data_IF_377023829372
#
_entry.id   IF_377023829372
#
_cell.length_a   1.000
_cell.length_b   1.000
_cell.length_c   1.000
_cell.angle_alpha   90.00
_cell.angle_beta   90.00
_cell.angle_gamma   90.00
#
_symmetry.space_group_name_H-M   'P 1'
#
loop_
_entity.id
_entity.type
_entity.pdbx_description
1 polymer ?
#
# COMPACT_ATOMS: atom_id res chain seq x y z
N UNK A 1 -10.11 4.57 18.90
CA UNK A 1 -9.29 4.88 17.89
C UNK A 1 -8.75 6.17 17.60
N UNK A 2 -7.42 6.21 16.96
CA UNK A 2 -7.10 7.60 16.88
C UNK A 2 -7.98 8.51 16.34
N UNK A 3 -7.38 9.76 16.55
CA UNK A 3 -8.39 11.08 16.44
C UNK A 3 -7.43 10.96 14.91
N UNK A 4 -8.39 11.17 13.99
CA UNK A 4 -7.70 11.03 12.56
C UNK A 4 -7.25 12.94 12.27
N UNK A 5 -6.61 13.12 11.55
CA UNK A 5 -5.69 14.31 11.36
C UNK A 5 -6.71 15.13 10.28
N UNK A 6 -6.21 16.39 9.71
CA UNK A 6 -7.30 16.84 8.75
C UNK A 6 -7.41 15.65 7.48
N UNK A 7 -7.76 15.71 6.33
CA UNK A 7 -8.16 15.21 5.39
C UNK A 7 -6.88 16.30 4.23
N UNK A 8 -6.16 15.50 3.81
CA UNK A 8 -5.24 16.25 3.09
C UNK A 8 -5.75 16.53 1.74
N UNK A 9 -5.19 17.49 1.16
CA UNK A 9 -5.65 17.87 -0.46
C UNK A 9 -3.93 17.07 -0.96
N UNK A 10 -4.36 15.96 -1.63
CA UNK A 10 -3.85 15.26 -2.25
C UNK A 10 -3.51 15.29 -4.16
N UNK A 11 -2.34 15.46 -3.93
CA UNK A 11 -2.11 15.70 -5.35
C UNK A 11 -1.56 14.18 -6.05
N UNK A 12 -2.41 13.74 -7.02
CA UNK A 12 -2.25 12.82 -8.05
C UNK A 12 -3.57 12.62 -8.89
N UNK A 13 -3.96 11.58 -9.13
CA UNK A 13 -5.20 11.19 -10.56
C UNK A 13 -5.44 9.77 -9.78
N UNK A 14 -6.63 9.82 -9.80
CA UNK A 14 -7.33 8.33 -9.50
C UNK A 14 -7.48 7.22 -10.75
N UNK A 15 -6.67 6.59 -10.25
CA UNK A 15 -6.13 5.70 -11.04
C UNK A 15 -6.55 4.20 -10.65
N UNK A 16 -6.45 3.23 -11.42
CA UNK A 16 -6.49 1.64 -11.26
C UNK A 16 -5.50 0.88 -12.54
N UNK A 17 -4.81 0.62 -12.21
CA UNK A 17 -3.45 -0.02 -13.26
C UNK A 17 -3.30 -1.16 -12.06
N UNK A 18 -3.38 -2.11 -13.23
CA UNK A 18 -2.57 -3.56 -12.67
C UNK A 18 -1.80 -4.01 -14.04
N UNK A 19 -1.35 -5.69 -13.60
CA UNK A 19 -0.59 -5.96 -14.34
C UNK A 19 -1.01 -7.08 -15.29
N UNK A 20 -1.11 -6.76 -16.43
CA UNK A 20 -1.99 -7.76 -17.30
C UNK A 20 -1.63 -9.11 -17.90
N UNK A 21 -0.33 -9.43 -17.29
CA UNK A 21 0.53 -10.95 -17.29
C UNK A 21 -0.10 -11.57 -15.93
N UNK A 22 -1.20 -11.32 -14.95
CA UNK A 22 -1.02 -12.11 -13.86
C UNK A 22 -2.35 -12.97 -14.33
N UNK A 23 -2.09 -14.10 -13.28
CA UNK A 23 -3.72 -15.14 -13.83
C UNK A 23 -4.94 -13.95 -13.26
N UNK A 24 -5.85 -14.75 -14.03
CA UNK A 24 -6.85 -13.70 -13.57
C UNK A 24 -7.78 -13.68 -12.18
N UNK A 25 -7.26 -14.74 -11.83
CA UNK A 25 -7.58 -15.33 -10.18
C UNK A 25 -7.18 -14.33 -9.10
N UNK A 26 -5.82 -14.16 -9.54
CA UNK A 26 -4.76 -12.81 -8.86
C UNK A 26 -5.55 -11.68 -9.29
N UNK A 27 -5.75 -11.53 -10.83
CA UNK A 27 -6.17 -9.78 -10.57
C UNK A 27 -7.82 -9.56 -9.47
N UNK A 28 -8.14 -10.50 -9.74
CA UNK A 28 -9.90 -10.13 -8.91
C UNK A 28 -9.55 -10.23 -7.81
N UNK A 29 -9.33 -10.93 -7.19
CA UNK A 29 -8.65 -11.12 -5.35
C UNK A 29 -7.48 -9.98 -5.65
N UNK A 30 -6.82 -9.53 -6.05
CA UNK A 30 -6.22 -7.55 -6.18
C UNK A 30 -7.02 -7.10 -5.98
N UNK A 31 -7.76 -6.99 -7.38
CA UNK A 31 -9.12 -5.82 -7.17
C UNK A 31 -10.21 -5.86 -6.37
N UNK A 32 -10.59 -6.85 -5.84
CA UNK A 32 -11.67 -7.27 -4.87
C UNK A 32 -10.59 -6.60 -3.42
N UNK A 33 -9.68 -6.62 -2.81
CA UNK A 33 -9.09 -6.64 -1.76
C UNK A 33 -8.75 -4.86 -1.58
N UNK A 34 -7.94 -4.23 -2.75
CA UNK A 34 -7.76 -2.97 -3.20
C UNK A 34 -9.33 -2.04 -2.96
N UNK A 35 -10.08 -2.76 -3.68
CA UNK A 35 -11.67 -1.76 -3.14
C UNK A 35 -11.84 -2.27 -1.64
N UNK A 36 -11.98 -3.03 -0.59
CA UNK A 36 -12.26 -2.90 -0.07
C UNK A 36 -11.45 -2.03 1.11
N UNK A 37 -10.10 -2.24 0.93
CA UNK A 37 -9.36 -1.24 1.61
C UNK A 37 -9.93 0.52 1.39
N UNK A 38 -10.03 0.75 0.16
CA UNK A 38 -10.63 2.20 -0.44
C UNK A 38 -11.70 2.53 0.21
N UNK A 39 -12.57 1.78 0.29
CA UNK A 39 -13.92 1.80 0.68
C UNK A 39 -14.26 1.48 2.56
N UNK A 40 -13.37 0.53 3.18
CA UNK A 40 -13.72 0.56 4.25
C UNK A 40 -12.59 1.25 4.81
N UNK A 41 -11.51 2.08 4.61
CA UNK A 41 -11.04 2.12 5.42
C UNK A 41 -10.60 3.96 5.47
N UNK A 42 -9.60 4.64 5.61
CA UNK A 42 -9.44 6.00 5.49
C UNK A 42 -8.12 6.45 4.36
N UNK A 43 -8.18 5.10 3.67
CA UNK A 43 -6.91 4.68 2.72
C UNK A 43 -7.54 5.89 1.73
N UNK A 44 -6.41 6.48 0.77
CA UNK A 44 -6.70 7.22 -0.20
C UNK A 44 -5.96 6.19 -1.60
N UNK A 45 -4.88 5.59 -1.52
CA UNK A 45 -3.85 5.23 -2.24
C UNK A 45 -3.39 4.08 -2.08
N UNK A 46 -3.29 2.79 -3.11
CA UNK A 46 -2.86 1.62 -2.22
C UNK A 46 -1.79 1.19 -3.86
N UNK A 47 -1.05 0.58 -3.50
CA UNK A 47 0.48 -0.08 -4.12
C UNK A 47 0.60 -1.53 -4.13
N UNK A 48 0.71 -2.08 -4.87
CA UNK A 48 1.04 -3.92 -4.46
C UNK A 48 2.15 -3.94 -5.63
N UNK A 49 3.55 -4.12 -4.30
CA UNK A 49 5.01 -4.42 -5.56
C UNK A 49 5.27 -6.05 -5.08
N UNK A 50 5.28 -6.65 -6.22
CA UNK A 50 6.05 -7.95 -6.05
C UNK A 50 7.67 -8.07 -7.10
N UNK A 51 8.54 -8.20 -6.41
CA UNK A 51 9.44 -8.83 -7.28
C UNK A 51 10.30 -7.86 -8.07
N UNK A 52 10.04 -5.75 -7.84
CA UNK A 52 10.20 -5.38 -8.64
C UNK A 52 9.77 -4.72 -9.50
N UNK A 53 8.28 -4.75 -9.87
CA UNK A 53 7.27 -4.94 -10.42
C UNK A 53 5.95 -4.04 -9.89
N UNK A 54 5.85 -3.16 -9.90
CA UNK A 54 4.54 -2.62 -8.96
C UNK A 54 3.51 -3.40 -9.58
N UNK A 55 2.47 -4.66 -9.34
CA UNK A 55 1.58 -5.03 -10.09
C UNK A 55 -0.15 -4.74 -9.89
N UNK A 56 -0.27 -3.45 -9.07
CA UNK A 56 -1.13 -2.82 -8.54
C UNK A 56 -1.03 -1.72 -8.32
N UNK A 57 -1.72 -0.30 -8.57
CA UNK A 57 -1.85 0.89 -8.20
C UNK A 57 -3.39 1.22 -8.70
N UNK A 58 -3.68 1.68 -7.18
CA UNK A 58 -5.14 2.15 -7.06
C UNK A 58 -5.47 3.12 -6.04
N UNK A 59 -6.23 4.19 -6.68
CA UNK A 59 -6.56 5.16 -5.79
C UNK A 59 -5.56 6.34 -6.26
N UNK A 60 -5.62 7.47 -5.25
CA UNK A 60 -4.69 8.75 -5.74
C UNK A 60 -3.57 8.52 -6.14
N UNK A 61 -3.10 8.09 -6.94
CA UNK A 61 -1.05 7.90 -7.27
C UNK A 61 -0.75 8.63 -8.15
N UNK A 62 0.54 8.80 -7.97
CA UNK A 62 1.66 9.72 -9.39
C UNK A 62 1.65 8.48 -10.37
N UNK A 63 1.63 9.27 -11.46
CA UNK A 63 1.74 8.62 -12.92
C UNK A 63 3.25 7.81 -12.64
N UNK A 64 4.29 8.59 -11.71
CA UNK A 64 5.74 8.45 -12.05
C UNK A 64 6.03 6.84 -11.42
N UNK A 65 6.64 5.93 -11.68
CA UNK A 65 7.11 4.55 -11.31
C UNK A 65 7.52 4.64 -10.19
N UNK A 66 6.71 4.15 -8.85
CA UNK A 66 7.39 4.30 -7.95
C UNK A 66 8.48 2.93 -7.43
N UNK A 67 9.75 3.13 -6.84
CA UNK A 67 10.43 2.69 -6.45
C UNK A 67 10.69 2.70 -5.14
N UNK A 68 10.59 1.11 -4.76
CA UNK A 68 10.88 1.27 -3.41
C UNK A 68 12.01 1.61 -2.91
N UNK A 69 12.15 2.32 -1.40
CA UNK A 69 13.15 2.60 -1.20
C UNK A 69 13.75 2.10 0.35
N UNK A 70 14.18 2.68 1.09
CA UNK A 70 15.06 1.91 2.62
C UNK A 70 13.38 1.79 3.17
N UNK A 71 12.24 2.00 3.40
CA UNK A 71 11.58 1.82 4.29
C UNK A 71 10.50 0.43 3.94
N UNK A 72 10.62 0.77 2.78
CA UNK A 72 9.63 -0.84 2.11
C UNK A 72 10.99 -1.52 2.17
N UNK A 73 11.81 -2.04 1.69
CA UNK A 73 12.59 -2.72 1.83
C UNK A 73 13.17 -3.24 3.60
N UNK A 74 13.50 -2.68 4.64
CA UNK A 74 13.34 -3.11 5.64
C UNK A 74 11.84 -3.62 6.01
N UNK A 75 11.23 -3.21 5.66
CA UNK A 75 9.62 -3.77 6.11
C UNK A 75 9.51 -5.62 5.91
N UNK A 76 9.83 -5.45 4.33
CA UNK A 76 9.71 -7.27 3.90
C UNK A 76 11.29 -7.72 4.57
N UNK A 77 12.57 -7.00 4.18
CA UNK A 77 13.74 -7.29 5.32
C UNK A 77 13.13 -8.55 6.61
N UNK A 78 12.68 -7.35 7.54
CA UNK A 78 12.25 -7.76 8.97
C UNK A 78 10.66 -8.69 8.67
N UNK A 79 9.86 -9.02 8.02
CA UNK A 79 8.34 -8.81 8.09
C UNK A 79 7.79 -8.73 8.74
N UNK A 80 7.77 -7.20 8.97
CA UNK A 80 6.89 -6.64 9.98
C UNK A 80 6.52 -5.43 9.22
N UNK A 81 5.01 -5.30 9.36
CA UNK A 81 4.64 -4.05 9.37
C UNK A 81 5.07 -2.48 9.90
N UNK A 82 5.13 -1.52 8.58
CA UNK A 82 5.38 0.19 9.21
C UNK A 82 4.63 0.37 8.94
N UNK A 83 4.22 1.29 10.11
CA UNK A 83 3.42 2.15 10.27
C UNK A 83 3.57 3.99 10.12
N UNK A 84 3.67 5.05 9.11
CA UNK A 84 3.96 6.02 9.85
C UNK A 84 2.73 7.04 9.56
N UNK A 85 2.55 7.30 10.92
CA UNK A 85 1.53 7.63 11.45
C UNK A 85 1.21 9.37 10.52
N UNK A 86 2.55 10.28 11.08
CA UNK A 86 2.33 11.46 10.06
C UNK A 86 3.34 11.56 9.73
N UNK A 87 3.77 11.35 8.10
CA UNK A 87 4.60 11.54 7.05
C UNK A 87 5.58 12.86 7.34
N UNK A 88 4.59 13.82 7.70
CA UNK A 88 5.28 15.10 8.45
C UNK A 88 6.69 15.14 9.16
N UNK A 89 6.50 14.27 10.02
CA UNK A 89 7.78 13.80 11.40
C UNK A 89 8.82 13.05 10.32
N UNK A 90 8.77 12.01 9.31
CA UNK A 90 9.03 11.15 8.30
C UNK A 90 10.54 11.75 7.83
N UNK A 91 11.19 11.78 8.42
CA UNK A 91 13.03 11.86 7.09
C UNK A 91 12.93 11.50 5.95
N UNK A 92 12.47 10.06 6.08
CA UNK A 92 12.40 9.51 4.99
C UNK A 92 11.53 9.14 4.04
N UNK A 93 10.52 10.64 4.05
CA UNK A 93 9.10 10.57 3.20
C UNK A 93 9.64 10.94 1.84
N UNK A 94 10.67 11.56 1.47
CA UNK A 94 10.62 11.43 0.10
C UNK A 94 10.87 10.07 -1.11
N UNK A 95 10.48 8.91 -0.08
CA UNK A 95 10.40 7.65 -0.24
C UNK A 95 9.23 7.46 -1.40
N UNK A 96 8.30 8.05 -0.69
CA UNK A 96 6.69 7.76 -0.93
C UNK A 96 6.46 8.91 -2.13
N UNK A 97 7.77 10.56 -2.99
CA UNK A 97 7.02 11.15 -3.79
C UNK A 97 6.17 10.60 -5.28
N UNK A 98 6.83 9.81 -5.45
CA UNK A 98 6.33 8.50 -6.77
C UNK A 98 5.43 7.66 -6.15
N UNK A 99 4.54 7.73 -5.49
CA UNK A 99 3.47 6.45 -5.06
C UNK A 99 1.99 7.60 -4.47
N UNK A 100 2.26 8.45 -3.73
CA UNK A 100 1.11 9.53 -3.79
C UNK A 100 1.96 10.71 -2.72
N UNK A 101 2.23 11.83 -3.56
CA UNK A 101 3.07 12.90 -3.23
C UNK A 101 2.11 13.88 -2.34
N UNK A 102 3.07 14.35 -1.10
CA UNK A 102 2.22 14.73 0.01
C UNK A 102 1.33 13.95 0.73
N UNK A 103 1.53 12.49 0.95
CA UNK A 103 0.39 11.72 1.57
C UNK A 103 0.90 12.06 3.33
N UNK A 104 -0.19 12.05 4.03
CA UNK A 104 0.21 12.20 5.44
C UNK A 104 0.25 11.35 6.16
N UNK A 105 0.09 9.95 5.64
CA UNK A 105 -0.10 8.35 6.83
C UNK A 105 0.24 7.39 5.56
N UNK A 106 1.46 6.16 6.18
CA UNK A 106 2.04 5.38 5.25
C UNK A 106 1.63 3.94 5.81
N UNK A 107 1.00 3.25 5.35
CA UNK A 107 1.19 1.59 5.78
C UNK A 107 1.76 0.75 4.75
N UNK A 108 3.08 0.14 5.23
CA UNK A 108 3.72 -0.94 4.33
C UNK A 108 3.51 -2.41 5.33
N UNK A 109 2.59 -3.32 4.08
CA UNK A 109 2.25 -4.46 5.15
C UNK A 109 3.01 -5.55 4.37
N UNK A 110 3.85 -6.34 4.42
CA UNK A 110 5.44 -7.22 4.06
C UNK A 110 4.07 -7.99 3.36
N UNK A 111 4.26 -9.06 2.31
CA UNK A 111 3.70 -10.06 1.94
C UNK A 111 4.59 -11.25 2.04
N UNK A 112 5.91 -11.15 1.45
CA UNK A 112 6.61 -12.18 1.79
C UNK A 112 8.62 -11.16 1.69
N UNK A 113 9.24 -11.46 1.20
CA UNK A 113 10.49 -11.13 1.27
C UNK A 113 10.74 -9.80 0.38
N UNK A 114 9.49 -10.03 -1.28
CA UNK A 114 10.49 -9.78 -2.09
C UNK A 114 9.14 -9.10 -2.38
N UNK A 115 7.98 -8.68 -1.80
CA UNK A 115 6.58 -8.46 -2.23
C UNK A 115 6.00 -7.61 -0.72
N UNK A 116 5.29 -6.57 -0.91
CA UNK A 116 4.30 -5.74 0.11
C UNK A 116 3.32 -4.81 -0.83
N UNK A 117 2.61 -4.42 0.33
CA UNK A 117 1.46 -3.35 0.18
C UNK A 117 1.54 -2.36 0.79
N UNK A 118 1.68 -1.08 -0.41
CA UNK A 118 1.93 0.45 0.44
C UNK A 118 0.88 1.35 0.72
N UNK A 119 0.14 1.55 1.34
CA UNK A 119 -1.32 2.55 1.49
C UNK A 119 -0.93 3.52 2.20
N UNK A 120 -1.41 4.21 1.44
CA UNK A 120 -1.37 5.97 1.56
C UNK A 120 -2.61 6.02 2.44
N UNK A 121 -3.21 7.36 3.35
CA UNK A 121 -4.11 7.58 3.60
C UNK A 121 -3.89 9.11 3.59
N UNK A 122 -5.79 9.79 3.91
CA UNK A 122 -6.55 10.67 3.31
C UNK A 122 -6.01 11.81 4.36
N UNK A 123 -5.25 11.48 5.79
CA UNK A 123 -5.22 12.01 6.92
C UNK A 123 -3.94 11.63 7.62
N UNK A 124 -3.22 12.26 8.37
CA UNK A 124 -2.67 11.76 9.72
C UNK A 124 -3.23 11.02 10.87
N UNK A 125 -2.79 10.01 11.07
CA UNK A 125 -2.90 9.10 12.34
C UNK A 125 -4.46 8.50 11.77
N UNK A 126 -4.48 8.06 11.14
CA UNK A 126 -6.06 7.91 10.22
C UNK A 126 -6.82 6.34 10.22
N UNK A 127 -5.63 4.95 10.08
CA UNK A 127 -5.21 4.13 10.49
C UNK A 127 -5.46 3.58 11.69
N UNK A 128 -6.74 2.34 12.09
CA UNK A 128 -6.90 1.68 12.95
C UNK A 128 -5.72 0.89 13.32
N UNK A 129 -5.97 0.16 14.68
CA UNK A 129 -5.06 -1.51 14.99
C UNK A 129 -5.84 -2.70 13.97
N UNK A 130 -7.50 -2.46 14.24
CA UNK A 130 -8.20 -2.95 13.45
C UNK A 130 -8.13 -3.12 11.79
N UNK A 131 -7.55 -2.02 11.36
CA UNK A 131 -7.44 -2.04 9.77
C UNK A 131 -5.92 -2.47 9.88
N UNK A 132 -4.94 -2.30 10.26
CA UNK A 132 -3.59 -3.12 10.44
C UNK A 132 -3.72 -4.49 10.25
N UNK A 133 -4.18 -5.21 11.56
CA UNK A 133 -4.58 -6.35 11.64
C UNK A 133 -5.38 -6.96 10.62
N UNK A 134 -6.50 -6.46 9.84
CA UNK A 134 -7.23 -7.29 8.77
C UNK A 134 -6.25 -7.47 7.62
N UNK A 135 -5.65 -6.30 6.95
CA UNK A 135 -4.32 -6.00 5.53
C UNK A 135 -3.51 -6.69 6.27
N UNK A 136 -3.10 -7.25 7.55
CA UNK A 136 -1.70 -8.22 7.00
C UNK A 136 -2.61 -9.51 7.25
N UNK A 137 -3.47 -9.84 7.57
CA UNK A 137 -4.02 -11.02 7.20
C UNK A 137 -4.56 -11.12 5.70
N UNK A 138 -4.72 -10.10 5.62
CA UNK A 138 -5.12 -10.47 3.84
C UNK A 138 -3.81 -10.41 2.87
N UNK A 139 -2.61 -10.15 3.36
CA UNK A 139 -1.29 -10.22 2.76
C UNK A 139 -0.84 -11.44 2.87
N UNK A 140 -1.22 -12.06 4.21
CA UNK A 140 -0.94 -13.68 4.20
C UNK A 140 -2.07 -14.59 3.05
N UNK A 141 -2.86 -14.11 3.04
CA UNK A 141 -3.51 -14.90 1.79
C UNK A 141 -3.05 -14.68 0.69
N UNK A 142 -2.99 -13.40 0.12
CA UNK A 142 -1.91 -13.01 -0.92
C UNK A 142 -0.65 -13.51 -1.26
N UNK A 143 0.10 -13.97 -0.31
CA UNK A 143 0.98 -14.87 -0.35
C UNK A 143 0.79 -16.41 -0.68
N UNK A 144 -0.06 -16.80 -0.08
CA UNK A 144 -0.56 -18.29 -0.40
C UNK A 144 -0.59 -18.40 -1.93
N UNK A 145 -1.97 -17.13 -2.12
CA UNK A 145 -2.05 -17.03 -4.02
C UNK A 145 -0.82 -16.98 -4.81
N UNK A 146 -0.28 -16.04 -4.09
CA UNK A 146 0.96 -15.69 -5.06
C UNK A 146 2.21 -17.40 -5.32
N UNK A 147 2.27 -18.22 -4.51
CA UNK A 147 3.02 -19.60 -4.33
C UNK A 147 2.18 -20.57 -4.67
N UNK A 148 0.40 -20.48 -4.90
CA UNK A 148 0.18 -21.61 -5.80
C UNK A 148 0.15 -20.85 -7.07
N UNK A 149 0.71 -20.01 -7.27
CA UNK A 149 0.23 -19.00 -9.01
C UNK A 149 1.86 -18.88 -9.68
N UNK A 150 2.95 -19.16 -8.78
CA UNK A 150 4.18 -19.41 -9.19
C UNK A 150 4.64 -17.89 -9.44
N UNK A 151 4.21 -17.12 -8.66
CA UNK A 151 4.38 -15.25 -8.41
C UNK A 151 5.50 -15.02 -7.60
#
# INVERSE_FOLDING_TARGET
EPLAGEKANLQGDNQFVFDNNLPSIVIDELAWGSEAILTSTAAAAILIHNDGINILKRGITSKNNFKPGETCLRSIKDMKLISLANTKFYPGRDEFLYFCPNVPSILIVPINTKSFILIGGWSAKCFTKSDEKWINNWSKKINNMFLINNI
#
